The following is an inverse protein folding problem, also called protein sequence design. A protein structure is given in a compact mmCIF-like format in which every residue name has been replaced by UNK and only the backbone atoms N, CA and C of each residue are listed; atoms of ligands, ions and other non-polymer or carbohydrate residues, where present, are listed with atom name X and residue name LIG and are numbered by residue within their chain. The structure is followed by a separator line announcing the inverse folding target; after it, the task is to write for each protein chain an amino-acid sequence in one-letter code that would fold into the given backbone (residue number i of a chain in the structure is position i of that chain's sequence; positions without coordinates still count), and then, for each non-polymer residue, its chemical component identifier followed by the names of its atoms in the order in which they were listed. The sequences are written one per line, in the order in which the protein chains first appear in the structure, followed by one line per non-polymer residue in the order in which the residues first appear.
data_IF_301056107328
#
_entry.id   IF_301056107328
#
_cell.length_a   1.000
_cell.length_b   1.000
_cell.length_c   1.000
_cell.angle_alpha   90.00
_cell.angle_beta   90.00
_cell.angle_gamma   90.00
#
_symmetry.space_group_name_H-M   'P 1'
#
loop_
_entity.id
_entity.type
_entity.pdbx_description
1 polymer ?
#
# COMPACT_ATOMS: atom_id res chain seq x y z
N UNK A 1 -18.45 3.11 10.36
CA UNK A 1 -17.16 2.24 10.62
C UNK A 1 -16.26 2.95 9.95
N UNK A 2 -15.19 3.45 10.38
CA UNK A 2 -13.85 3.70 10.05
C UNK A 2 -13.47 2.63 9.19
N UNK A 3 -12.13 3.25 8.02
CA UNK A 3 -11.75 1.60 7.25
C UNK A 3 -10.83 0.92 7.88
N UNK A 4 -10.06 1.81 9.32
CA UNK A 4 -9.14 1.27 10.06
C UNK A 4 -9.49 -0.03 10.90
N UNK A 5 -10.86 0.21 11.29
CA UNK A 5 -11.46 -1.30 12.04
C UNK A 5 -11.10 -2.06 11.48
N UNK A 6 -11.59 -2.78 9.81
CA UNK A 6 -10.81 -3.54 9.27
C UNK A 6 -9.98 -4.27 9.35
N UNK A 7 -8.83 -3.13 9.47
CA UNK A 7 -7.58 -4.36 9.86
C UNK A 7 -7.67 -4.41 11.24
N UNK A 8 -8.14 -3.62 12.12
CA UNK A 8 -8.09 -4.09 13.90
C UNK A 8 -8.91 -5.55 13.79
N UNK A 9 -10.34 -5.62 13.47
CA UNK A 9 -11.01 -6.95 12.87
C UNK A 9 -9.93 -8.04 12.15
N UNK A 10 -9.51 -7.94 11.14
CA UNK A 10 -9.02 -9.14 10.43
C UNK A 10 -7.92 -9.28 11.57
N UNK A 11 -6.78 -7.98 12.28
CA UNK A 11 -5.85 -8.70 13.02
C UNK A 11 -6.31 -9.75 13.88
N UNK A 12 -7.48 -9.31 14.52
CA UNK A 12 -7.92 -9.90 15.93
C UNK A 12 -8.82 -11.66 15.27
N UNK A 13 -9.55 -11.41 14.60
CA UNK A 13 -10.18 -12.72 14.11
C UNK A 13 -9.29 -13.51 12.88
N UNK A 14 -8.05 -12.71 12.28
CA UNK A 14 -7.29 -14.14 11.45
C UNK A 14 -5.52 -13.50 11.54
N UNK A 15 -5.30 -13.37 13.00
CA UNK A 15 -3.85 -12.40 13.11
C UNK A 15 -2.70 -13.37 12.83
N UNK A 16 -3.01 -14.70 12.47
CA UNK A 16 -2.10 -15.70 11.87
C UNK A 16 -1.85 -16.23 10.66
N UNK A 17 -2.80 -15.40 10.14
CA UNK A 17 -3.27 -15.65 8.33
C UNK A 17 -2.58 -14.82 7.80
N UNK A 18 -1.89 -15.17 6.60
CA UNK A 18 -1.02 -14.68 5.37
C UNK A 18 -1.82 -13.38 4.95
N UNK A 19 -1.83 -12.40 4.74
CA UNK A 19 -2.75 -11.18 4.07
C UNK A 19 -2.29 -10.59 3.06
N UNK A 20 -0.90 -9.98 2.85
CA UNK A 20 -0.17 -9.53 1.90
C UNK A 20 0.73 -10.53 1.48
N UNK A 21 1.39 -10.55 0.21
CA UNK A 21 2.31 -11.36 -0.02
C UNK A 21 2.61 -10.06 -1.68
N UNK A 22 3.95 -9.73 -1.57
CA UNK A 22 4.77 -8.96 -2.49
C UNK A 22 5.20 -9.65 -3.00
N UNK A 23 5.38 -9.57 -4.78
CA UNK A 23 6.16 -10.49 -5.54
C UNK A 23 6.97 -9.55 -6.48
N UNK A 24 8.19 -9.50 -6.19
CA UNK A 24 9.63 -9.03 -7.09
C UNK A 24 9.91 -9.40 -7.61
N UNK A 25 9.66 -9.85 -9.46
CA UNK A 25 10.10 -10.41 -10.40
C UNK A 25 11.45 -9.99 -10.88
N UNK A 26 12.28 -9.07 -10.49
CA UNK A 26 13.44 -8.41 -11.02
C UNK A 26 13.93 -9.44 -10.12
N UNK A 27 13.93 -9.89 -8.62
CA UNK A 27 14.61 -10.48 -7.76
C UNK A 27 14.77 -12.16 -8.16
N UNK A 28 14.14 -12.23 -8.96
CA UNK A 28 13.74 -14.17 -9.31
C UNK A 28 14.97 -14.62 -9.70
N UNK A 29 15.69 -15.50 -8.92
CA UNK A 29 16.94 -16.06 -10.03
C UNK A 29 16.78 -17.02 -11.05
N UNK A 30 17.31 -16.37 -12.03
CA UNK A 30 17.03 -16.39 -13.75
C UNK A 30 17.41 -18.19 -13.49
N UNK A 31 16.79 -19.45 -12.69
CA UNK A 31 17.45 -20.31 -13.19
C UNK A 31 16.65 -21.00 -14.87
N UNK A 32 17.64 -21.22 -15.60
CA UNK A 32 16.91 -21.46 -16.92
C UNK A 32 16.50 -23.01 -16.64
N UNK A 33 14.93 -23.52 -16.26
CA UNK A 33 13.95 -24.14 -16.29
C UNK A 33 13.94 -25.01 -17.80
N UNK A 34 14.65 -26.34 -17.57
CA UNK A 34 14.52 -26.87 -18.93
C UNK A 34 12.96 -27.71 -18.51
N UNK A 35 12.53 -28.32 -19.35
CA UNK A 35 11.33 -28.86 -19.44
C UNK A 35 10.72 -30.23 -18.44
N UNK A 36 11.71 -30.22 -18.01
CA UNK A 36 12.06 -31.26 -17.33
C UNK A 36 12.11 -31.19 -15.61
N UNK A 37 12.35 -29.88 -15.10
CA UNK A 37 12.61 -29.37 -14.14
C UNK A 37 11.59 -28.74 -13.73
N UNK A 38 10.04 -29.60 -13.68
CA UNK A 38 9.12 -29.01 -12.54
C UNK A 38 8.96 -29.98 -11.17
N UNK A 39 10.14 -29.21 -11.05
CA UNK A 39 10.28 -29.51 -9.18
C UNK A 39 9.32 -28.61 -8.69
N UNK A 40 8.59 -28.75 -7.86
CA UNK A 40 7.84 -28.01 -7.22
C UNK A 40 8.92 -27.27 -6.72
N UNK A 41 8.58 -25.58 -6.80
CA UNK A 41 9.52 -24.42 -6.11
C UNK A 41 8.86 -24.64 -5.18
N UNK A 42 9.07 -25.10 -4.35
CA UNK A 42 8.83 -24.57 -2.58
C UNK A 42 8.96 -23.53 -2.21
N UNK A 43 7.08 -23.07 -1.91
CA UNK A 43 7.13 -21.61 -2.16
C UNK A 43 8.11 -21.19 0.01
N UNK A 44 9.37 -20.91 -0.64
CA UNK A 44 9.71 -20.38 0.44
C UNK A 44 9.51 -18.98 0.96
N UNK A 45 8.34 -18.80 1.84
CA UNK A 45 8.13 -17.66 1.46
C UNK A 45 8.84 -16.02 2.41
N UNK A 46 9.80 -16.50 2.61
CA UNK A 46 11.23 -15.42 3.00
C UNK A 46 12.27 -15.37 1.62
N UNK A 47 11.79 -16.09 0.75
CA UNK A 47 13.04 -15.82 -0.53
C UNK A 47 12.99 -14.22 -0.66
N UNK A 48 14.31 -13.84 -1.67
CA UNK A 48 14.06 -12.26 -1.91
C UNK A 48 12.82 -11.73 -2.94
N UNK A 49 12.53 -12.67 -3.53
CA UNK A 49 11.78 -12.27 -4.29
C UNK A 49 10.18 -12.80 -4.34
N UNK A 50 9.68 -13.07 -2.55
CA UNK A 50 8.47 -13.04 -2.31
C UNK A 50 8.74 -13.10 -1.08
N UNK A 51 8.05 -12.46 -0.59
CA UNK A 51 7.94 -11.14 0.96
C UNK A 51 6.34 -11.87 1.49
N UNK A 52 5.79 -11.45 2.62
CA UNK A 52 4.92 -11.91 3.15
C UNK A 52 4.71 -11.62 4.36
N UNK A 53 3.45 -11.09 4.85
CA UNK A 53 3.10 -10.26 5.90
C UNK A 53 1.60 -10.98 6.80
N UNK A 54 1.53 -11.26 8.28
CA UNK A 54 -0.17 -11.60 8.57
C UNK A 54 -0.45 -10.52 9.06
N UNK A 55 -2.14 -10.70 8.97
CA UNK A 55 -2.84 -9.15 9.85
C UNK A 55 -2.16 -9.03 10.52
N UNK A 56 -1.74 -9.63 11.71
CA UNK A 56 -1.11 -9.33 13.14
C UNK A 56 0.38 -8.42 12.65
N UNK A 57 0.54 -9.14 11.67
CA UNK A 57 2.65 -8.10 11.72
C UNK A 57 1.74 -6.64 10.75
N UNK A 58 0.28 -7.15 9.92
CA UNK A 58 0.32 -5.60 8.91
C UNK A 58 -0.18 -5.06 10.10
N UNK A 59 -1.12 -5.24 10.96
CA UNK A 59 -1.53 -4.19 11.86
C UNK A 59 -0.48 -3.36 12.80
N UNK A 60 0.53 -4.37 13.36
CA UNK A 60 1.38 -3.74 14.32
C UNK A 60 2.35 -3.00 13.07
N UNK A 61 2.93 -2.81 12.09
CA UNK A 61 3.45 -2.17 11.29
C UNK A 61 2.57 -0.89 10.85
N UNK A 62 1.22 -0.56 10.96
CA UNK A 62 0.46 0.21 10.79
C UNK A 62 0.23 0.95 12.36
N UNK A 63 0.39 0.31 13.46
CA UNK A 63 0.28 1.17 14.53
C UNK A 63 1.63 1.46 15.10
N UNK A 64 2.84 1.06 14.76
CA UNK A 64 4.22 1.84 14.63
C UNK A 64 4.55 3.02 13.79
N UNK A 65 4.45 2.62 12.42
CA UNK A 65 4.02 4.24 11.32
C UNK A 65 2.62 5.66 11.89
N UNK A 66 1.71 4.75 12.63
CA UNK A 66 0.99 5.92 13.14
C UNK A 66 1.39 6.68 14.09
N UNK A 67 2.06 6.09 15.36
CA UNK A 67 2.87 5.79 16.47
C UNK A 67 4.09 7.23 16.43
N UNK A 68 4.75 6.73 14.85
CA UNK A 68 6.07 7.61 14.59
C UNK A 68 5.02 9.25 14.23
N UNK A 69 4.37 9.10 13.36
CA UNK A 69 3.30 9.99 12.76
C UNK A 69 3.23 10.95 13.78
N UNK A 70 2.69 10.84 15.34
CA UNK A 70 2.05 11.27 16.00
C UNK A 70 3.54 12.16 17.11
N UNK A 71 4.55 11.11 16.73
CA UNK A 71 5.75 11.71 18.07
C UNK A 71 6.49 12.72 17.08
N UNK A 72 5.69 12.57 15.51
CA UNK A 72 6.81 13.75 14.89
C UNK A 72 5.41 15.10 15.01
N UNK A 73 4.33 14.68 15.59
CA UNK A 73 3.88 16.38 16.05
C UNK A 73 2.70 16.61 15.17
N UNK A 74 2.32 15.33 13.72
CA UNK A 74 1.09 14.76 13.13
C UNK A 74 0.18 15.00 13.83
N UNK A 75 -1.07 15.29 13.21
CA UNK A 75 -2.44 15.71 13.90
C UNK A 75 -3.44 14.87 13.53
N UNK A 76 -5.03 14.91 13.60
CA UNK A 76 -5.83 14.63 13.04
C UNK A 76 -6.49 15.42 11.91
N UNK A 77 -6.21 15.62 11.17
CA UNK A 77 -6.32 15.99 9.68
C UNK A 77 -5.06 16.78 8.58
N UNK A 78 -3.92 16.60 9.78
CA UNK A 78 -2.32 16.63 8.54
C UNK A 78 -2.67 15.57 7.38
N UNK A 79 -2.02 16.05 6.57
CA UNK A 79 -1.79 14.89 4.96
C UNK A 79 -0.23 14.34 4.78
N UNK A 80 -0.44 13.16 4.32
CA UNK A 80 0.51 12.75 4.53
C UNK A 80 0.72 11.59 3.12
N UNK A 81 1.46 12.24 2.07
CA UNK A 81 1.92 11.56 0.82
C UNK A 81 2.77 10.48 0.88
N UNK A 82 2.37 9.83 -0.17
CA UNK A 82 2.90 8.16 -0.27
C UNK A 82 3.86 8.05 -1.95
N UNK A 83 4.55 8.10 -1.96
CA UNK A 83 5.02 8.02 -3.57
C UNK A 83 6.12 6.23 -3.35
N UNK A 84 5.15 5.71 -3.74
CA UNK A 84 6.06 4.08 -3.75
C UNK A 84 5.76 3.47 -4.60
N UNK A 85 6.39 2.16 -5.20
CA UNK A 85 5.71 1.37 -6.04
C UNK A 85 4.92 0.07 -5.51
N UNK A 86 4.59 -0.46 -6.31
CA UNK A 86 3.38 -1.76 -5.36
C UNK A 86 4.69 -2.48 -4.54
N UNK A 87 4.71 -2.32 -3.10
CA UNK A 87 5.62 -3.17 -2.41
C UNK A 87 4.68 -3.81 -1.03
N UNK A 88 5.22 -3.90 0.02
CA UNK A 88 4.91 -4.70 0.87
C UNK A 88 4.47 -3.65 2.22
N UNK A 89 5.21 -2.26 2.03
CA UNK A 89 5.47 -1.28 3.32
C UNK A 89 4.12 -0.50 2.94
N UNK A 90 3.01 -0.38 1.46
CA UNK A 90 2.89 0.76 1.27
C UNK A 90 1.35 0.49 1.98
N UNK A 91 1.01 -1.08 2.47
CA UNK A 91 -0.61 -0.79 2.53
C UNK A 91 -0.48 -0.40 4.42
N UNK A 92 0.70 -1.29 4.87
CA UNK A 92 0.71 -0.67 6.41
C UNK A 92 0.98 0.84 6.59
N UNK A 93 2.03 1.38 5.68
CA UNK A 93 1.82 2.98 5.20
C UNK A 93 0.55 3.82 5.37
N UNK A 94 -0.31 3.28 4.52
CA UNK A 94 -1.65 3.76 4.38
C UNK A 94 -2.31 3.78 5.48
N UNK A 95 -2.52 2.35 5.97
CA UNK A 95 -3.59 2.26 7.33
C UNK A 95 -2.77 2.92 8.48
N UNK A 96 -1.24 3.10 8.55
CA UNK A 96 -0.89 3.85 9.75
C UNK A 96 -1.40 5.22 10.10
N UNK A 97 -1.10 6.01 8.29
CA UNK A 97 -1.29 7.40 8.28
C UNK A 97 -3.15 7.47 8.79
N UNK A 98 -4.03 6.25 8.68
CA UNK A 98 -5.35 6.84 8.63
C UNK A 98 -5.58 6.49 10.48
N UNK A 99 -4.55 5.48 10.97
CA UNK A 99 -4.78 5.12 12.38
C UNK A 99 -4.17 6.54 12.99
N UNK A 100 -3.24 7.41 12.80
CA UNK A 100 -2.87 8.52 13.19
C UNK A 100 -4.21 9.76 13.06
N UNK A 101 -5.14 9.85 12.19
CA UNK A 101 -6.25 10.13 11.47
C UNK A 101 -5.60 11.52 11.04
N UNK A 102 -4.63 10.77 10.36
CA UNK A 102 -4.14 11.73 8.97
C UNK A 102 -4.79 11.41 7.55
N UNK A 103 -5.11 12.23 6.60
CA UNK A 103 -5.25 11.79 5.34
C UNK A 103 -4.11 11.36 4.31
N UNK A 104 -4.55 10.28 4.09
CA UNK A 104 -2.95 9.55 3.07
C UNK A 104 -3.64 10.25 1.60
N UNK A 105 -2.33 10.87 0.98
CA UNK A 105 -2.11 11.40 0.01
C UNK A 105 -1.10 10.63 -1.10
N UNK A 106 -1.93 9.14 -2.03
CA UNK A 106 -1.04 8.24 -2.69
C UNK A 106 -0.61 9.17 -3.54
N UNK A 107 0.25 9.02 -4.19
CA UNK A 107 0.86 10.11 -5.56
C UNK A 107 0.86 8.54 -6.70
N UNK A 108 1.09 9.38 -7.79
CA UNK A 108 1.12 8.43 -9.32
C UNK A 108 2.41 8.37 -9.23
N UNK A 109 3.55 7.31 -9.58
CA UNK A 109 4.56 6.91 -9.27
C UNK A 109 5.18 7.16 -10.89
N UNK A 110 4.68 7.85 -11.69
CA UNK A 110 4.79 8.33 -13.25
C UNK A 110 4.66 9.68 -13.35
N UNK A 111 4.56 10.29 -12.13
CA UNK A 111 4.82 11.55 -11.76
C UNK A 111 6.55 12.38 -12.04
N UNK A 112 6.45 13.02 -12.63
CA UNK A 112 7.89 14.43 -12.44
C UNK A 112 8.32 14.74 -11.40
N UNK A 113 8.81 15.26 -11.47
CA UNK A 113 9.68 16.18 -10.49
C UNK A 113 8.67 17.05 -9.92
N UNK A 114 8.32 17.92 -10.92
CA UNK A 114 7.40 19.25 -10.92
C UNK A 114 6.03 18.92 -10.39
N UNK A 115 5.75 17.32 -11.19
CA UNK A 115 4.36 16.97 -10.49
C UNK A 115 4.24 16.41 -9.22
N UNK A 116 5.46 16.08 -8.62
CA UNK A 116 5.02 15.41 -7.67
C UNK A 116 4.98 17.47 -6.60
N UNK A 117 5.98 17.75 -6.91
CA UNK A 117 5.86 18.85 -6.39
C UNK A 117 4.44 19.72 -6.13
N UNK A 118 3.91 19.67 -7.56
CA UNK A 118 2.53 20.57 -7.33
C UNK A 118 1.58 20.21 -7.09
N UNK A 119 1.84 18.76 -6.77
CA UNK A 119 0.53 18.14 -5.91
C UNK A 119 0.76 17.77 -4.53
N UNK A 120 1.97 17.71 -3.72
CA UNK A 120 2.48 17.80 -2.40
C UNK A 120 2.16 19.72 -1.94
N UNK A 121 2.10 20.54 -3.08
CA UNK A 121 2.01 21.71 -2.41
C UNK A 121 0.28 22.31 -2.36
N UNK A 122 -0.90 21.27 -3.78
CA UNK A 122 -1.53 21.64 -3.46
C UNK A 122 -2.68 20.81 -2.66
N UNK A 123 -1.77 19.48 -2.17
CA UNK A 123 -2.63 18.90 -1.50
C UNK A 123 -2.04 19.25 0.82
N UNK A 124 -1.50 20.50 0.40
CA UNK A 124 -0.59 20.87 1.65
C UNK A 124 0.13 19.61 2.41
N UNK A 125 0.78 18.84 2.07
CA UNK A 125 1.23 17.66 2.79
C UNK A 125 2.00 18.19 3.62
N UNK A 126 2.22 17.20 4.63
CA UNK A 126 2.87 17.40 5.87
C UNK A 126 4.29 16.60 5.97
N UNK A 127 3.83 15.22 5.59
CA UNK A 127 5.02 14.40 5.45
C UNK A 127 4.70 13.61 3.72
N UNK A 128 6.22 13.40 3.68
CA UNK A 128 6.08 12.71 2.27
C UNK A 128 6.60 11.50 2.62
N UNK A 129 6.67 10.75 2.22
CA UNK A 129 6.86 9.23 1.93
C UNK A 129 7.40 8.86 1.04
N UNK A 130 8.58 8.29 0.70
CA UNK A 130 8.86 7.79 -0.63
C UNK A 130 10.05 6.08 -0.54
N UNK A 131 9.99 5.99 -2.04
CA UNK A 131 10.94 4.58 -2.50
C UNK A 131 12.07 4.96 -3.11
N UNK A 132 13.37 4.17 -3.00
CA UNK A 132 14.28 4.30 -3.51
C UNK A 132 14.44 4.92 -5.37
N UNK A 133 13.40 4.42 -5.62
CA UNK A 133 12.58 4.58 -7.60
C UNK A 133 12.75 6.17 -7.83
N UNK A 134 12.38 7.24 -6.79
CA UNK A 134 12.10 8.69 -6.50
C UNK A 134 12.88 9.51 -6.06
N UNK A 135 14.14 8.46 -5.87
CA UNK A 135 15.25 9.80 -4.81
C UNK A 135 15.42 10.72 -5.50
N UNK A 136 15.97 10.90 -7.04
CA UNK A 136 16.36 11.68 -7.77
C UNK A 136 15.59 12.72 -7.93
N UNK A 137 14.27 12.13 -8.23
CA UNK A 137 12.94 13.24 -8.38
C UNK A 137 12.65 14.18 -7.16
N UNK A 138 12.45 13.45 -5.96
CA UNK A 138 12.57 13.98 -4.47
C UNK A 138 13.55 14.92 -4.55
N UNK A 139 15.13 14.41 -4.69
CA UNK A 139 16.44 14.92 -4.85
C UNK A 139 16.15 16.42 -5.43
N UNK A 140 15.42 16.68 -6.57
CA UNK A 140 15.46 17.69 -7.61
C UNK A 140 14.61 18.90 -6.81
N UNK A 141 13.40 18.41 -5.99
CA UNK A 141 12.65 19.25 -5.79
C UNK A 141 12.86 20.02 -3.72
N UNK A 142 13.48 19.17 -3.01
CA UNK A 142 14.01 19.17 -1.86
C UNK A 142 13.80 20.54 -1.38
N UNK A 143 14.84 21.35 -1.90
CA UNK A 143 15.13 22.84 -1.50
C UNK A 143 14.31 23.56 -2.22
N UNK A 144 12.85 23.73 -2.61
CA UNK A 144 11.95 24.08 -3.40
C UNK A 144 10.67 24.14 -2.11
N UNK A 145 10.51 22.44 -1.90
CA UNK A 145 9.08 22.21 -0.85
C UNK A 145 9.60 22.34 0.06
N UNK A 146 8.78 23.14 1.01
CA UNK A 146 8.93 23.48 2.61
C UNK A 146 9.55 22.57 3.63
N UNK A 147 10.84 23.55 4.38
CA UNK A 147 11.50 22.94 4.46
C UNK A 147 11.29 22.37 6.08
N UNK A 148 9.78 22.25 6.69
CA UNK A 148 9.06 21.76 7.49
C UNK A 148 8.69 20.65 7.20
N UNK A 149 8.45 20.64 6.03
CA UNK A 149 7.72 18.95 5.71
C UNK A 149 9.00 17.83 5.92
N UNK A 150 8.56 16.75 6.60
CA UNK A 150 8.73 15.20 6.91
C UNK A 150 9.23 14.65 5.89
N UNK A 151 10.43 14.48 5.40
CA UNK A 151 10.51 13.24 4.26
C UNK A 151 11.19 11.75 4.98
N UNK A 152 10.27 10.46 4.76
CA UNK A 152 10.41 9.32 5.01
C UNK A 152 10.96 8.93 4.31
N UNK A 153 12.06 7.97 4.27
CA UNK A 153 12.74 6.96 2.60
C UNK A 153 12.33 6.06 3.59
N UNK A 154 11.63 4.84 2.29
CA UNK A 154 11.16 3.65 2.75
C UNK A 154 12.46 2.35 1.79
N UNK A 155 13.33 2.03 2.56
CA UNK A 155 14.51 0.83 1.39
C UNK A 155 15.80 0.99 2.75
N UNK A 156 16.91 0.99 1.96
CA UNK A 156 18.30 0.46 2.70
C UNK A 156 19.18 1.63 2.68
N UNK A 157 19.85 2.14 1.76
CA UNK A 157 20.40 3.68 1.96
C UNK A 157 19.68 4.63 2.13
N UNK A 158 18.98 4.96 3.17
CA UNK A 158 18.78 6.76 3.35
C UNK A 158 19.29 7.54 2.71
N UNK A 159 18.82 8.46 1.87
CA UNK A 159 19.34 9.75 1.46
C UNK A 159 19.56 10.49 2.51
N UNK A 160 20.80 11.66 2.23
CA UNK A 160 20.91 12.42 3.73
C UNK A 160 19.66 13.79 3.72
N UNK A 161 19.00 13.51 2.64
CA UNK A 161 17.65 14.34 3.02
C UNK A 161 16.69 13.97 3.64
N UNK A 162 16.71 12.89 4.10
CA UNK A 162 15.43 12.41 4.37
C UNK A 162 15.70 11.50 6.09
N UNK A 163 14.51 10.82 6.05
CA UNK A 163 14.80 10.33 7.90
C UNK A 163 14.43 8.55 7.38
N UNK A 164 15.45 7.43 7.76
CA UNK A 164 15.05 6.14 7.47
C UNK A 164 13.47 5.85 8.24
N UNK A 165 12.40 5.50 7.46
CA UNK A 165 11.30 5.24 7.98
C UNK A 165 11.46 3.70 8.74
N UNK A 166 12.14 2.15 7.86
CA UNK A 166 12.54 1.11 8.76
C UNK A 166 12.61 0.96 10.01
N UNK A 167 13.91 2.20 10.41
CA UNK A 167 14.60 1.92 11.56
C UNK A 167 13.82 2.85 12.57
N UNK A 168 13.47 4.11 12.27
CA UNK A 168 12.11 5.02 12.89
C UNK A 168 11.04 4.21 13.82
N UNK A 169 10.04 3.17 12.33
CA UNK A 169 8.56 2.61 12.68
C UNK A 169 9.28 1.79 13.89
N UNK A 170 10.37 1.02 13.35
CA UNK A 170 11.14 -0.23 14.54
C UNK A 170 10.75 0.13 15.87
N UNK A 171 11.27 1.29 16.36
CA UNK A 171 11.50 1.96 17.43
C UNK A 171 10.44 2.17 18.38
N UNK A 172 8.75 2.39 17.49
CA UNK A 172 7.85 2.75 18.32
C UNK A 172 6.72 1.87 18.68
N UNK A 173 6.26 2.49 18.93
CA UNK A 173 5.25 1.09 19.57
C UNK A 173 3.86 0.30 18.72
N UNK A 174 4.11 -0.63 19.14
CA UNK A 174 2.85 -1.36 18.12
C UNK A 174 1.27 -1.62 18.23
N UNK A 175 1.40 -1.21 19.52
CA UNK A 175 -0.18 -0.74 19.91
C UNK A 175 -0.94 0.30 19.07
N UNK A 176 -2.16 0.43 18.90
CA UNK A 176 -3.42 1.14 18.31
C UNK A 176 -2.97 2.35 19.03
N UNK A 177 -2.96 3.68 18.07
CA UNK A 177 -2.88 4.86 19.30
C UNK A 177 -4.36 5.37 19.92
N UNK A 178 -4.37 5.92 20.43
CA UNK A 178 -6.02 6.60 20.96
C UNK A 178 -6.16 8.06 20.18
N UNK A 179 -6.84 7.47 19.11
CA UNK A 179 -7.64 8.74 18.17
C UNK A 179 -8.85 8.21 18.06
N UNK A 180 -9.40 9.16 18.58
CA UNK A 180 -10.95 8.87 17.92
C UNK A 180 -11.06 8.97 16.67
N UNK A 181 -11.36 8.23 15.52
CA UNK A 181 -12.31 8.36 14.16
C UNK A 181 -13.54 8.49 13.71
N UNK A 182 -14.28 9.03 13.26
CA UNK A 182 -15.43 8.33 12.72
C UNK A 182 -15.56 7.98 11.58
N UNK A 183 -16.65 7.89 10.63
CA UNK A 183 -17.09 7.70 9.45
C UNK A 183 -16.46 9.14 8.63
N UNK A 184 -17.67 9.65 9.03
CA UNK A 184 -17.35 11.04 8.49
C UNK A 184 -16.40 11.98 8.45
N UNK A 185 -14.99 11.53 9.36
CA UNK A 185 -13.67 12.15 8.80
C UNK A 185 -13.25 11.89 7.46
N UNK A 186 -12.42 12.91 6.99
CA UNK A 186 -11.69 12.66 6.05
C UNK A 186 -10.58 11.75 6.29
N UNK A 187 -10.49 10.70 5.01
CA UNK A 187 -9.06 9.70 5.13
C UNK A 187 -8.32 10.05 4.24
N UNK A 188 -8.66 10.36 2.82
CA UNK A 188 -7.47 10.51 1.83
C UNK A 188 -7.91 11.40 0.54
N UNK A 189 -6.66 12.01 0.07
CA UNK A 189 -6.84 12.55 -1.28
C UNK A 189 -6.34 11.78 -2.14
N UNK A 190 -7.68 11.41 -3.38
CA UNK A 190 -6.61 11.07 -4.54
C UNK A 190 -6.93 12.17 -5.89
N UNK A 191 -5.72 12.02 -6.19
CA UNK A 191 -5.53 12.53 -8.12
C UNK A 191 -6.16 12.30 -9.15
N UNK A 192 -6.96 12.82 -9.47
CA UNK A 192 -7.41 12.63 -11.01
C UNK A 192 -6.68 13.47 -11.97
N UNK A 193 -6.73 12.37 -13.33
CA UNK A 193 -5.90 13.02 -14.58
C UNK A 193 -6.98 14.25 -14.74
N UNK A 194 -6.54 15.86 -14.62
CA UNK A 194 -7.93 16.36 -14.86
C UNK A 194 -7.90 16.29 -16.79
N UNK A 195 -8.88 16.81 -17.21
CA UNK A 195 -9.05 17.47 -18.41
C UNK A 195 -8.61 18.75 -18.88
N UNK A 196 -7.78 19.43 -17.68
CA UNK A 196 -6.67 20.47 -18.03
C UNK A 196 -5.45 20.48 -17.95
N UNK A 197 -5.10 19.51 -18.07
CA UNK A 197 -3.67 19.06 -18.09
C UNK A 197 -2.76 18.85 -16.64
N UNK A 198 -3.81 19.98 -15.76
CA UNK A 198 -2.89 19.58 -13.87
C UNK A 198 -4.08 18.61 -13.45
N UNK A 199 -3.26 17.17 -12.38
CA UNK A 199 -4.22 16.51 -11.42
C UNK A 199 -4.66 17.67 -10.93
N UNK A 200 -6.88 16.82 -10.65
CA UNK A 200 -7.16 17.83 -9.32
C UNK A 200 -7.55 16.81 -8.28
N UNK A 201 -7.17 17.02 -6.92
CA UNK A 201 -7.20 16.76 -5.79
C UNK A 201 -9.23 16.47 -5.22
N UNK A 202 -9.29 15.46 -4.94
CA UNK A 202 -10.50 14.64 -4.34
C UNK A 202 -10.25 14.62 -3.39
N UNK A 203 -11.28 14.68 -2.32
CA UNK A 203 -11.17 14.53 -1.23
C UNK A 203 -12.24 13.15 -0.75
N UNK A 204 -11.97 12.27 -0.03
CA UNK A 204 -12.44 10.87 0.86
C UNK A 204 -12.97 10.90 2.17
N UNK A 205 -13.43 10.82 2.24
CA UNK A 205 -14.31 10.35 3.71
C UNK A 205 -14.15 8.92 4.21
N UNK A 206 -13.84 8.72 5.42
CA UNK A 206 -13.65 6.87 5.77
C UNK A 206 -15.45 6.54 5.12
N UNK A 207 -16.67 6.75 5.25
CA UNK A 207 -17.83 6.28 5.13
C UNK A 207 -17.40 5.93 3.46
N UNK A 208 -16.93 6.99 2.45
CA UNK A 208 -17.20 6.91 1.02
C UNK A 208 -16.30 5.38 0.39
N UNK A 209 -14.86 5.58 1.60
CA UNK A 209 -13.94 4.84 1.03
C UNK A 209 -14.69 2.92 1.64
N UNK A 210 -14.96 2.97 2.50
CA UNK A 210 -16.22 1.47 2.91
C UNK A 210 -16.75 1.76 2.05
N UNK A 211 -18.19 2.32 2.03
CA UNK A 211 -19.31 2.25 0.67
C UNK A 211 -18.86 1.67 0.02
N UNK A 212 -17.58 2.07 -0.70
CA UNK A 212 -16.62 1.32 -2.04
C UNK A 212 -16.50 -0.04 -1.52
N UNK A 213 -15.79 0.14 -1.15
CA UNK A 213 -15.55 -1.51 -0.17
C UNK A 213 -16.23 -2.43 -0.05
N UNK A 214 -17.60 -2.20 0.40
CA UNK A 214 -19.08 -2.74 0.47
C UNK A 214 -19.40 -2.89 -1.26
N UNK A 215 -19.56 -2.02 -2.02
CA UNK A 215 -20.61 -2.30 -3.18
C UNK A 215 -19.19 -3.60 -4.11
N UNK A 216 -18.06 -2.87 -4.37
CA UNK A 216 -17.06 -3.71 -4.63
C UNK A 216 -16.91 -5.41 -4.36
N UNK A 217 -17.34 -5.57 -2.89
CA UNK A 217 -17.17 -6.79 -2.12
C UNK A 217 -18.46 -7.88 -2.91
N UNK A 218 -19.56 -6.93 -2.86
CA UNK A 218 -21.02 -7.75 -2.60
C UNK A 218 -20.91 -7.70 -4.47
N UNK A 219 -20.40 -7.25 -5.50
CA UNK A 219 -20.77 -6.90 -6.71
C UNK A 219 -19.69 -7.99 -7.53
N UNK A 220 -18.87 -8.60 -6.83
CA UNK A 220 -17.81 -9.46 -7.36
C UNK A 220 -18.04 -10.60 -6.59
N UNK A 221 -18.72 -11.03 -5.30
CA UNK A 221 -19.08 -11.80 -4.03
C UNK A 221 -17.47 -12.14 -3.27
N UNK A 222 -16.86 -11.16 -2.99
CA UNK A 222 -15.56 -11.59 -2.58
C UNK A 222 -15.56 -12.55 -1.11
N UNK A 223 -15.18 -13.54 -1.03
CA UNK A 223 -15.09 -14.32 -0.07
C UNK A 223 -13.63 -14.14 0.51
N UNK A 224 -13.25 -14.65 2.02
CA UNK A 224 -12.38 -14.66 2.52
C UNK A 224 -11.13 -15.84 1.76
N UNK A 225 -11.71 -16.46 0.83
CA UNK A 225 -10.93 -17.67 0.33
C UNK A 225 -10.48 -17.29 -1.29
N UNK A 226 -10.63 -16.15 -1.37
CA UNK A 226 -10.14 -15.06 -2.49
C UNK A 226 -8.87 -15.04 -2.50
N UNK A 227 -7.94 -14.69 -3.38
CA UNK A 227 -6.35 -14.10 -3.56
C UNK A 227 -7.08 -12.90 -4.21
N UNK A 228 -6.75 -11.54 -4.22
CA UNK A 228 -6.43 -10.89 -4.83
C UNK A 228 -5.25 -10.72 -5.53
N UNK A 229 -5.21 -10.78 -6.88
CA UNK A 229 -4.11 -10.49 -7.54
C UNK A 229 -3.87 -8.40 -8.40
N UNK A 230 -3.53 -7.82 -7.08
CA UNK A 230 -3.51 -6.85 -7.26
C UNK A 230 -2.05 -6.32 -8.54
N UNK A 231 -2.48 -6.24 -9.74
CA UNK A 231 -1.79 -5.57 -11.19
C UNK A 231 -2.10 -4.17 -10.88
N UNK A 232 -2.99 -3.94 -11.30
CA UNK A 232 -2.86 -1.98 -10.69
C UNK A 232 -2.25 -0.99 -9.55
N UNK A 233 -1.63 0.19 -10.22
CA UNK A 233 -0.80 0.53 -8.93
C UNK A 233 -1.76 0.74 -7.53
N UNK A 234 -0.90 0.58 -6.54
CA UNK A 234 -2.00 0.64 -5.40
C UNK A 234 -2.50 2.41 -5.15
N UNK A 235 -1.70 3.38 -5.49
CA UNK A 235 -1.81 4.80 -5.62
C UNK A 235 -3.28 4.86 -6.27
N UNK A 236 -3.80 4.29 -7.33
CA UNK A 236 -4.96 4.34 -8.20
C UNK A 236 -6.16 4.01 -7.33
N UNK A 237 -7.32 4.58 -7.93
CA UNK A 237 -8.91 4.04 -7.20
C UNK A 237 -9.39 3.23 -7.30
N UNK A 238 -9.04 2.12 -8.60
CA UNK A 238 -9.43 1.21 -9.03
C UNK A 238 -8.80 -0.29 -8.24
N UNK A 239 -7.50 0.13 -7.93
CA UNK A 239 -6.95 -0.83 -6.88
C UNK A 239 -7.40 -0.89 -5.71
N UNK A 240 -7.85 0.16 -5.33
CA UNK A 240 -8.12 0.94 -4.03
C UNK A 240 -9.37 -0.11 -3.61
N UNK A 241 -10.06 -0.07 -4.71
CA UNK A 241 -11.43 -0.57 -4.39
C UNK A 241 -11.75 -2.39 -3.96
N UNK A 242 -10.93 -3.05 -4.95
CA UNK A 242 -10.51 -4.24 -4.70
C UNK A 242 -10.10 -4.46 -4.20
N UNK A 243 -8.59 -4.53 -3.25
CA UNK A 243 -7.86 -4.85 -1.84
C UNK A 243 -8.79 -4.73 -0.76
N UNK A 244 -9.74 -3.34 -0.36
CA UNK A 244 -10.70 -2.70 0.29
C UNK A 244 -11.54 -3.47 0.58
N UNK A 245 -12.41 -4.31 -0.57
CA UNK A 245 -13.32 -4.95 -0.79
C UNK A 245 -12.83 -6.60 -0.49
N UNK A 246 -11.57 -6.85 -0.71
CA UNK A 246 -10.90 -8.13 -0.36
C UNK A 246 -10.59 -8.03 1.24
N UNK A 247 -10.15 -6.79 1.47
CA UNK A 247 -10.00 -7.28 3.52
C UNK A 247 -11.24 -7.10 3.97
N UNK A 248 -12.79 -6.64 3.74
CA UNK A 248 -13.50 -6.60 4.18
C UNK A 248 -14.25 -7.88 4.33
N UNK A 249 -13.51 -9.07 4.29
CA UNK A 249 -14.01 -10.69 4.31
C UNK A 249 -12.92 -11.26 5.01
N UNK A 250 -11.63 -10.47 5.02
CA UNK A 250 -10.56 -10.98 5.35
C UNK A 250 -9.82 -11.57 4.48
N UNK A 251 -9.78 -11.23 2.95
CA UNK A 251 -9.27 -12.37 1.99
C UNK A 251 -7.80 -11.75 2.00
N UNK A 252 -6.92 -12.01 0.92
CA UNK A 252 -5.57 -12.09 0.80
C UNK A 252 -5.17 -11.14 -0.30
N UNK A 253 -4.13 -10.07 -0.57
CA UNK A 253 -3.82 -9.43 -1.30
C UNK A 253 -2.44 -9.91 -1.98
N UNK A 254 -2.35 -10.32 -3.10
CA UNK A 254 -0.55 -10.10 -4.04
C UNK A 254 -0.57 -9.00 -4.51
N UNK A 255 0.86 -8.36 -4.12
CA UNK A 255 0.92 -7.33 -4.66
C UNK A 255 2.23 -7.49 -5.82
N UNK A 256 2.32 -7.13 -7.23
CA UNK A 256 3.06 -7.21 -7.64
C UNK A 256 4.20 -5.79 -7.97
N UNK A 257 5.14 -6.04 -7.98
CA UNK A 257 6.53 -5.04 -7.93
C UNK A 257 7.25 -4.98 -9.70
N UNK A 258 6.35 -4.25 -10.66
CA UNK A 258 6.61 -4.64 -11.98
C UNK A 258 5.61 -5.47 -12.52
N UNK A 259 4.87 -4.85 -13.37
CA UNK A 259 3.78 -5.46 -14.56
C UNK A 259 4.29 -5.81 -15.68
N UNK A 260 4.38 -7.07 -16.09
CA UNK A 260 4.36 -7.63 -17.51
C UNK A 260 3.62 -8.70 -17.85
N UNK A 261 2.79 -8.70 -19.09
CA UNK A 261 2.49 -9.65 -19.56
C UNK A 261 2.94 -10.86 -18.92
N UNK A 262 4.43 -11.19 -19.07
CA UNK A 262 4.33 -12.50 -18.52
C UNK A 262 4.96 -12.63 -16.73
N UNK A 263 5.06 -11.63 -16.33
CA UNK A 263 4.29 -12.01 -14.56
C UNK A 263 3.50 -11.90 -14.19
N UNK A 264 2.47 -11.62 -14.88
CA UNK A 264 0.98 -11.80 -14.57
C UNK A 264 0.91 -13.66 -14.91
N UNK A 265 0.93 -13.91 -16.13
CA UNK A 265 0.75 -15.67 -16.25
C UNK A 265 1.59 -15.92 -15.45
N UNK A 266 2.61 -15.69 -15.08
CA UNK A 266 3.47 -16.84 -14.33
C UNK A 266 3.08 -16.72 -13.03
N UNK A 267 2.83 -15.59 -12.19
CA UNK A 267 1.89 -15.31 -10.73
C UNK A 267 0.59 -15.75 -10.97
N UNK A 268 -0.46 -15.66 -11.64
CA UNK A 268 -1.54 -16.66 -12.08
C UNK A 268 -1.40 -17.93 -11.86
N UNK A 269 -0.49 -19.03 -12.65
CA UNK A 269 -0.27 -20.12 -12.51
C UNK A 269 0.65 -20.83 -11.33
N UNK A 270 1.52 -19.92 -10.70
CA UNK A 270 1.96 -20.18 -9.58
C UNK A 270 1.11 -20.09 -8.43
N UNK A 271 -0.05 -19.38 -8.45
CA UNK A 271 -0.84 -19.01 -7.37
C UNK A 271 -2.10 -20.57 -7.68
N UNK A 272 -2.14 -21.08 -8.94
CA UNK A 272 -2.98 -21.79 -9.39
C UNK A 272 -2.52 -23.39 -8.80
N UNK A 273 -0.78 -23.47 -8.49
CA UNK A 273 -0.40 -24.93 -8.51
C UNK A 273 0.35 -24.91 -6.94
N UNK A 274 0.10 -23.57 -6.32
CA UNK A 274 0.59 -23.73 -4.63
C UNK A 274 -0.96 -23.88 -4.21
N UNK A 275 -2.11 -23.16 -4.26
CA UNK A 275 -3.62 -23.41 -3.44
C UNK A 275 -4.76 -24.35 -4.57
N UNK A 276 -4.61 -25.95 -3.99
CA UNK A 276 -5.33 -27.09 -4.57
C UNK A 276 -6.78 -26.31 -3.98
N UNK A 277 -7.84 -26.11 -4.16
CA UNK A 277 -9.36 -25.68 -3.76
C UNK A 277 -9.21 -24.20 -3.70
N UNK A 278 -10.33 -23.60 -4.26
CA UNK A 278 -11.02 -22.84 -4.53
C UNK A 278 -10.78 -21.24 -5.36
N UNK A 279 -10.67 -21.16 -6.23
CA UNK A 279 -11.73 -19.98 -7.27
C UNK A 279 -10.45 -18.42 -7.36
N UNK A 280 -9.25 -18.48 -7.95
CA UNK A 280 -8.37 -17.46 -8.22
C UNK A 280 -9.47 -16.49 -9.25
N UNK A 281 -10.18 -15.42 -9.21
CA UNK A 281 -10.94 -14.46 -9.49
C UNK A 281 -9.55 -13.52 -10.02
N UNK A 282 -9.31 -13.41 -10.99
CA UNK A 282 -8.43 -12.34 -11.76
C UNK A 282 -9.50 -11.29 -12.11
N UNK A 283 -9.59 -10.13 -11.73
CA UNK A 283 -10.62 -8.86 -11.84
C UNK A 283 -9.55 -8.51 -12.81
N UNK A 284 -9.38 -8.32 -14.22
CA UNK A 284 -9.00 -7.70 -15.26
C UNK A 284 -9.97 -6.28 -15.33
N UNK A 285 -9.27 -4.93 -14.73
CA UNK A 285 -10.18 -4.21 -15.16
C UNK A 285 -10.45 -3.87 -16.41
N UNK A 286 -11.21 -3.86 -17.47
CA UNK A 286 -11.52 -3.52 -19.06
C UNK A 286 -10.88 -2.16 -18.64
#
# INVERSE_FOLDING_TARGET
MPITEILEKNAKEYGKDVCLVEINPDLQEKKRVTWRDYELIESNPMCQYRREITWHVFNEKANRFANLLISRGIKKGDKVAILLMNCLEWLPIYFGILKAGALAVPLNFRYAADEIKYCVELAEVDVLVFGPEFTGRVEEIVDEIDEKRILFYVGGDCPTFAEDYDKLAANCPSYSPDIKLTDDDYAAIYFSSGTTGFPKAILHKHRSLMHAAKVEQKHHGQTKDDVFLCIPPLYHTGAKMHWLGSFLVGGKAVLLKGVTPKTILEMSSVQLYGFWYHGLRIFCLQ
#
